data_IF_816766093403
#
_entry.id   IF_816766093403
#
_cell.length_a   1.000
_cell.length_b   1.000
_cell.length_c   1.000
_cell.angle_alpha   90.00
_cell.angle_beta   90.00
_cell.angle_gamma   90.00
#
_symmetry.space_group_name_H-M   'P 1'
#
loop_
_entity.id
_entity.type
_entity.pdbx_description
1 polymer ?
#
# COMPACT_ATOMS: atom_id res chain seq x y z
N UNK A 1 -9.79 -4.79 -10.12
CA UNK A 1 -8.99 -5.22 -8.78
C UNK A 1 -8.04 -5.89 -9.01
N UNK A 2 -6.96 -5.54 -8.78
CA UNK A 2 -5.79 -6.14 -8.55
C UNK A 2 -4.92 -5.95 -7.33
N UNK A 3 -3.82 -6.63 -6.94
CA UNK A 3 -3.38 -6.45 -5.71
C UNK A 3 -1.44 -5.95 -6.48
N UNK A 4 -1.39 -4.66 -5.55
CA UNK A 4 0.16 -4.10 -6.37
C UNK A 4 0.74 -3.17 -4.76
N UNK A 5 1.93 -3.78 -4.59
CA UNK A 5 2.86 -3.23 -4.29
C UNK A 5 4.35 -2.32 -4.61
N UNK A 6 4.13 -1.74 -4.37
CA UNK A 6 4.96 -0.28 -5.04
C UNK A 6 6.20 0.16 -3.55
N UNK A 7 6.97 -0.30 -4.71
CA UNK A 7 8.35 0.17 -3.55
C UNK A 7 8.63 1.70 -4.12
N UNK A 8 9.09 2.34 -3.10
CA UNK A 8 9.70 3.92 -3.53
C UNK A 8 11.10 4.13 -2.71
N UNK A 9 11.63 4.71 -3.59
CA UNK A 9 13.09 5.09 -3.22
C UNK A 9 14.15 5.04 -4.39
N UNK A 10 14.89 5.21 -4.33
CA UNK A 10 16.17 5.24 -4.99
C UNK A 10 17.13 4.53 -4.63
N UNK A 11 17.74 2.74 -5.21
CA UNK A 11 18.48 2.18 -5.03
C UNK A 11 19.82 2.70 -4.71
N UNK A 12 20.41 3.98 -5.04
CA UNK A 12 22.02 4.62 -5.20
C UNK A 12 21.88 5.58 -3.88
N UNK A 13 20.91 5.44 -3.04
CA UNK A 13 21.14 6.48 -1.88
C UNK A 13 20.75 5.98 -0.78
N UNK A 14 21.30 5.39 -0.50
CA UNK A 14 21.64 4.76 0.79
C UNK A 14 20.35 4.31 1.24
N UNK A 15 20.21 4.67 2.57
CA UNK A 15 18.49 3.86 3.25
C UNK A 15 17.73 4.16 2.52
N UNK A 16 17.47 5.07 1.37
CA UNK A 16 15.89 5.37 0.21
C UNK A 16 15.81 4.05 -0.40
N UNK A 17 16.85 3.44 -0.58
CA UNK A 17 16.96 2.11 -1.09
C UNK A 17 16.07 1.31 -0.44
N UNK A 18 15.83 1.24 0.61
CA UNK A 18 14.63 -0.10 1.38
C UNK A 18 13.32 -0.04 0.55
N UNK A 19 12.23 0.75 0.30
CA UNK A 19 11.13 1.07 -0.38
C UNK A 19 11.61 -0.05 -1.32
N UNK A 20 12.08 -0.17 -2.29
CA UNK A 20 12.66 -0.88 -3.51
C UNK A 20 12.95 -2.10 -3.30
N UNK A 21 14.12 -2.26 -2.48
CA UNK A 21 14.83 -3.43 -1.75
C UNK A 21 13.35 -4.50 -1.23
N UNK A 22 12.22 -4.18 -0.37
CA UNK A 22 11.31 -4.87 0.16
C UNK A 22 10.29 -4.85 -0.96
N UNK A 23 9.85 -4.19 -1.90
CA UNK A 23 9.21 -4.71 -3.08
C UNK A 23 9.64 -5.86 -3.92
N UNK A 24 11.19 -5.87 -4.26
CA UNK A 24 11.34 -6.98 -5.03
C UNK A 24 11.85 -8.13 -4.32
N UNK A 25 11.95 -8.31 -2.74
CA UNK A 25 11.53 -9.03 -2.06
C UNK A 25 10.30 -9.64 -1.56
N UNK A 26 9.89 -8.97 -1.71
CA UNK A 26 8.21 -9.54 -2.03
C UNK A 26 7.55 -9.95 -3.47
N UNK A 27 8.74 -9.60 -4.48
CA UNK A 27 8.11 -9.82 -5.78
C UNK A 27 8.80 -11.00 -5.95
N UNK A 28 10.15 -11.72 -5.18
CA UNK A 28 10.49 -13.01 -4.92
C UNK A 28 9.53 -13.97 -4.18
N UNK A 29 8.87 -13.68 -3.68
CA UNK A 29 8.08 -14.75 -2.65
C UNK A 29 6.75 -14.48 -3.36
N UNK A 30 5.88 -13.62 -3.83
CA UNK A 30 4.49 -13.60 -3.98
C UNK A 30 4.76 -13.08 -5.40
N UNK A 31 4.40 -13.88 -6.66
CA UNK A 31 5.02 -13.85 -8.35
C UNK A 31 3.73 -13.47 -8.75
N UNK A 32 2.63 -13.67 -8.04
CA UNK A 32 1.52 -13.24 -7.98
C UNK A 32 0.74 -11.84 -8.15
N UNK A 33 1.52 -11.08 -7.39
CA UNK A 33 1.31 -9.34 -7.15
C UNK A 33 1.98 -8.76 -7.82
N UNK A 34 1.42 -7.70 -8.40
CA UNK A 34 2.18 -6.96 -9.53
C UNK A 34 2.84 -5.90 -8.18
N UNK A 35 4.08 -5.61 -9.04
CA UNK A 35 5.52 -5.07 -8.22
C UNK A 35 5.48 -4.19 -8.77
N UNK A 36 5.57 -2.20 -8.42
CA UNK A 36 6.24 -1.61 -9.50
C UNK A 36 7.18 -0.58 -8.43
N UNK A 37 8.22 0.20 -8.84
CA UNK A 37 9.22 0.40 -8.20
C UNK A 37 9.42 1.99 -9.24
N UNK A 38 9.20 3.01 -8.15
CA UNK A 38 8.90 4.25 -8.20
C UNK A 38 10.41 5.45 -7.11
N UNK A 39 11.39 6.32 -8.31
CA UNK A 39 12.23 6.88 -7.55
C UNK A 39 10.96 8.35 -6.84
N UNK A 40 10.03 8.86 -7.61
CA UNK A 40 9.17 9.82 -7.04
C UNK A 40 8.07 9.68 -7.01
N UNK A 41 7.56 9.79 -5.29
CA UNK A 41 5.79 8.86 -4.81
C UNK A 41 5.09 9.80 -6.09
N UNK A 42 4.89 10.71 -6.31
CA UNK A 42 4.21 11.32 -7.31
C UNK A 42 3.41 10.08 -8.34
N UNK A 43 4.59 9.81 -9.05
CA UNK A 43 4.32 8.66 -9.67
C UNK A 43 3.98 7.57 -9.31
N UNK A 44 3.59 7.03 -7.95
CA UNK A 44 2.63 6.20 -7.87
C UNK A 44 0.84 6.33 -7.81
N UNK A 45 0.62 7.57 -7.65
CA UNK A 45 -1.01 7.85 -8.12
C UNK A 45 -1.11 7.85 -9.19
N UNK A 46 -0.42 7.84 -10.55
CA UNK A 46 -0.79 7.41 -11.56
C UNK A 46 -0.78 5.98 -12.09
N UNK A 47 0.12 4.76 -11.05
CA UNK A 47 0.18 3.74 -10.89
C UNK A 47 -1.18 2.29 -10.65
N UNK A 48 -1.96 3.09 -9.65
CA UNK A 48 -3.31 2.52 -8.99
C UNK A 48 -4.95 3.03 -9.41
N UNK A 49 -5.93 2.57 -9.17
CA UNK A 49 -6.81 2.31 -9.70
C UNK A 49 -7.84 2.43 -8.29
N UNK A 50 -8.73 3.32 -7.84
CA UNK A 50 -9.94 3.02 -7.16
C UNK A 50 -9.98 1.94 -6.59
N UNK A 51 -10.40 0.72 -7.07
CA UNK A 51 -11.19 -0.51 -6.86
C UNK A 51 -9.43 -1.39 -6.19
N UNK A 52 -8.33 -1.02 -6.26
CA UNK A 52 -7.09 -1.94 -6.58
C UNK A 52 -6.48 -1.64 -4.72
N UNK A 53 -6.05 -3.13 -4.13
CA UNK A 53 -5.04 -3.19 -3.18
C UNK A 53 -4.06 -2.49 -3.22
N UNK A 54 -3.50 -1.30 -2.58
CA UNK A 54 -2.14 -1.20 -2.91
C UNK A 54 -1.37 -0.88 -1.63
N UNK A 55 -0.16 -1.65 -1.87
CA UNK A 55 1.08 -1.68 -0.51
C UNK A 55 2.08 -0.66 -0.92
N UNK A 56 2.17 0.58 -0.47
CA UNK A 56 3.72 1.06 -0.57
C UNK A 56 4.93 0.90 0.31
N UNK A 57 5.56 0.73 0.21
CA UNK A 57 7.38 0.36 0.98
C UNK A 57 8.02 1.94 0.93
N UNK A 58 8.29 2.48 1.68
CA UNK A 58 8.77 3.65 1.45
C UNK A 58 9.73 4.00 2.65
N UNK A 59 11.16 4.63 2.51
CA UNK A 59 11.70 5.05 3.60
C UNK A 59 11.29 6.01 4.37
N UNK A 60 11.56 6.19 5.23
CA UNK A 60 10.13 7.25 6.69
C UNK A 60 11.46 8.15 7.25
N UNK A 61 11.58 9.27 7.05
CA UNK A 61 12.24 9.93 8.62
C UNK A 61 10.94 10.79 9.35
N UNK A 62 10.72 9.91 10.41
CA UNK A 62 9.65 10.64 11.60
C UNK A 62 10.84 11.01 12.70
N UNK A 63 12.10 10.44 12.84
CA UNK A 63 12.92 10.70 14.29
C UNK A 63 12.85 9.31 14.93
N UNK A 64 12.52 8.53 14.61
CA UNK A 64 12.22 7.19 15.08
C UNK A 64 13.71 7.02 15.34
N UNK A 65 13.98 5.68 15.58
CA UNK A 65 15.18 4.88 15.17
C UNK A 65 15.36 3.87 14.00
N UNK A 66 16.51 4.12 13.21
CA UNK A 66 16.55 3.20 11.74
C UNK A 66 16.79 2.02 12.02
N UNK A 67 15.83 1.54 11.22
CA UNK A 67 14.85 0.25 10.98
C UNK A 67 13.90 0.22 11.78
N UNK A 68 13.49 0.99 12.66
CA UNK A 68 11.89 0.89 12.72
C UNK A 68 10.78 0.86 12.24
N UNK A 69 9.74 -0.09 12.21
CA UNK A 69 8.49 -0.52 11.09
C UNK A 69 7.21 0.24 11.23
N UNK A 70 6.54 1.46 10.31
CA UNK A 70 5.66 2.12 10.56
C UNK A 70 4.61 1.46 9.71
N UNK A 71 3.50 0.87 10.00
CA UNK A 71 2.19 0.04 9.27
C UNK A 71 1.02 1.54 9.46
N UNK A 72 0.40 1.69 8.51
CA UNK A 72 -0.38 3.30 8.26
C UNK A 72 -1.43 2.60 7.37
N UNK A 73 -2.64 2.43 7.39
CA UNK A 73 -4.01 2.61 6.86
C UNK A 73 -4.21 3.71 6.39
N UNK A 74 -3.65 4.01 5.15
CA UNK A 74 -3.78 5.54 4.19
C UNK A 74 -4.74 5.84 3.35
N UNK A 75 -5.75 4.19 3.59
CA UNK A 75 -7.03 4.82 3.25
C UNK A 75 -8.27 5.11 4.10
N UNK A 76 -8.15 4.85 5.08
CA UNK A 76 -8.84 5.03 6.51
C UNK A 76 -7.94 6.71 7.55
N UNK A 77 -7.10 6.84 7.34
CA UNK A 77 -6.40 7.88 8.22
C UNK A 77 -5.30 8.53 7.66
N UNK A 78 -4.72 9.74 7.63
CA UNK A 78 -3.72 10.26 6.59
C UNK A 78 -2.87 9.97 7.61
N UNK A 79 -1.68 9.68 6.28
CA UNK A 79 -0.40 9.91 6.88
C UNK A 79 0.69 10.97 7.86
N UNK A 80 0.95 10.68 8.61
CA UNK A 80 1.77 11.52 9.37
C UNK A 80 2.45 13.39 8.44
N UNK A 81 2.30 13.91 8.37
CA UNK A 81 2.63 15.28 7.78
C UNK A 81 3.67 15.88 8.35
N UNK A 82 5.01 16.26 7.69
CA UNK A 82 6.07 16.56 8.54
C UNK A 82 6.82 15.90 9.45
N UNK A 83 6.74 14.72 9.28
CA UNK A 83 7.72 13.67 10.01
C UNK A 83 7.94 12.64 9.00
N UNK A 84 6.81 12.24 8.37
CA UNK A 84 7.34 11.19 6.85
C UNK A 84 7.92 11.47 5.82
N UNK A 85 8.57 12.75 5.62
CA UNK A 85 9.43 13.12 4.31
C UNK A 85 10.96 12.34 4.65
N UNK A 86 10.70 11.31 3.36
CA UNK A 86 12.23 10.79 3.38
C UNK A 86 13.20 12.15 2.92
N UNK A 87 14.53 11.91 3.52
CA UNK A 87 15.19 12.90 3.24
C UNK A 87 15.83 12.87 1.97
N UNK A 88 14.88 12.74 0.94
CA UNK A 88 14.82 12.69 -0.55
C UNK A 88 14.79 14.36 -1.36
N UNK A 89 15.08 14.77 -2.26
CA UNK A 89 15.15 15.51 -3.46
C UNK A 89 13.71 15.94 -4.20
N UNK A 90 12.83 15.30 -3.65
CA UNK A 90 11.70 15.00 -4.26
C UNK A 90 10.73 15.86 -3.94
N UNK A 91 9.77 16.90 -4.36
CA UNK A 91 9.20 18.39 -3.99
C UNK A 91 8.03 17.67 -3.17
N UNK A 92 7.44 16.23 -3.32
CA UNK A 92 6.71 15.98 -2.57
C UNK A 92 6.65 14.77 -2.35
N UNK A 93 6.57 14.71 -0.71
CA UNK A 93 7.11 13.20 -0.57
C UNK A 93 5.45 12.34 -0.27
N UNK A 94 5.52 10.93 -0.38
CA UNK A 94 4.35 10.21 0.00
C UNK A 94 3.47 10.46 0.45
N UNK A 95 3.48 11.47 1.83
CA UNK A 95 2.34 11.57 2.32
C UNK A 95 1.18 12.63 1.68
N UNK A 96 2.38 13.33 1.03
CA UNK A 96 1.51 14.84 -0.07
C UNK A 96 0.58 14.19 -1.05
N UNK A 97 1.41 13.09 -1.94
CA UNK A 97 1.18 12.29 -3.18
C UNK A 97 0.10 11.85 -2.39
N UNK A 98 -0.29 10.92 -1.25
CA UNK A 98 -1.70 10.67 -0.72
C UNK A 98 -2.73 11.46 -0.79
N UNK A 99 -2.70 12.60 0.28
CA UNK A 99 -3.46 13.55 0.61
C UNK A 99 -3.85 14.26 -1.25
N UNK A 100 -2.45 14.39 -2.22
CA UNK A 100 -3.37 14.83 -3.43
C UNK A 100 -4.12 13.63 -4.26
N UNK A 101 -4.13 12.42 -3.81
CA UNK A 101 -4.54 11.34 -4.61
C UNK A 101 -6.39 11.23 -4.00
N UNK A 102 -6.36 11.39 -2.38
CA UNK A 102 -7.34 11.51 -1.76
C UNK A 102 -7.82 12.94 -2.00
N UNK A 103 -7.82 13.64 -2.40
CA UNK A 103 -8.55 15.24 -3.08
C UNK A 103 -8.99 14.93 -4.36
N UNK A 104 -8.69 14.11 -4.90
CA UNK A 104 -8.69 13.84 -6.40
C UNK A 104 -9.93 13.21 -6.62
N UNK A 105 -10.19 12.11 -5.10
CA UNK A 105 -11.11 10.71 -5.13
C UNK A 105 -10.75 9.67 -6.14
N UNK A 106 -8.95 9.82 -6.00
CA UNK A 106 -8.34 8.75 -6.77
C UNK A 106 -7.73 7.75 -6.07
N UNK A 107 -7.85 7.73 -4.47
CA UNK A 107 -7.57 6.85 -3.58
C UNK A 107 -7.57 5.25 -3.90
N UNK A 108 -6.86 4.58 -3.79
CA UNK A 108 -7.61 3.10 -3.72
C UNK A 108 -8.29 2.76 -2.76
N UNK A 109 -9.16 1.52 -2.95
CA UNK A 109 -10.27 1.52 -1.58
C UNK A 109 -8.97 0.85 -0.37
N UNK A 110 -8.21 0.29 -0.64
CA UNK A 110 -7.19 -0.17 0.24
C UNK A 110 -5.93 0.59 -0.04
N UNK A 111 -5.01 0.99 0.72
CA UNK A 111 -4.40 1.76 1.02
C UNK A 111 -3.46 1.85 2.00
N UNK A 112 -2.16 0.41 2.23
CA UNK A 112 -1.33 0.44 3.63
C UNK A 112 0.21 0.66 2.87
N UNK A 113 0.42 1.58 4.07
CA UNK A 113 2.15 2.33 3.77
C UNK A 113 2.62 1.62 4.62
N UNK A 114 3.60 1.17 4.35
CA UNK A 114 4.75 0.18 5.09
C UNK A 114 6.16 1.24 5.05
N UNK A 115 6.72 2.24 6.12
CA UNK A 115 7.67 3.14 6.50
C UNK A 115 8.54 2.68 7.15
N UNK A 116 9.64 2.58 6.99
CA UNK A 116 10.92 1.88 7.22
C UNK A 116 11.75 3.18 7.87
N UNK A 117 12.15 3.53 9.00
CA UNK A 117 12.76 4.37 9.35
C UNK A 117 14.28 4.69 9.16
N UNK A 118 14.85 5.94 8.50
CA UNK A 118 15.93 6.03 7.92
C UNK A 118 16.67 7.42 7.93
N UNK A 119 17.63 7.50 7.92
CA UNK A 119 18.53 8.21 8.28
C UNK A 119 19.50 8.55 7.00
N UNK A 120 19.70 8.10 6.26
CA UNK A 120 21.59 8.24 5.16
C UNK A 120 20.86 8.18 3.93
N UNK A 121 20.33 9.21 3.49
CA UNK A 121 20.47 9.42 2.10
C UNK A 121 21.07 9.62 0.62
N UNK A 122 22.46 9.55 1.79
CA UNK A 122 23.88 9.90 0.72
C UNK A 122 23.47 8.84 -0.68
N UNK A 123 23.80 9.79 -1.56
CA UNK A 123 24.67 9.32 -2.92
C UNK A 123 25.67 7.94 -3.07
N UNK A 124 25.94 7.04 -3.63
CA UNK A 124 26.67 5.76 -3.83
C UNK A 124 27.12 5.04 -2.06
N UNK A 125 26.36 5.79 -0.94
CA UNK A 125 26.34 4.89 -0.11
C UNK A 125 25.46 3.57 -0.06
N UNK A 126 26.04 3.23 0.78
CA UNK A 126 25.12 2.02 1.25
C UNK A 126 23.51 2.06 2.31
N UNK A 127 23.10 1.30 1.79
CA UNK A 127 21.97 1.03 3.18
C UNK A 127 22.42 1.04 4.54
N UNK A 128 22.17 1.44 5.48
CA UNK A 128 22.67 1.10 6.56
C UNK A 128 22.38 -0.05 7.20
N UNK A 129 23.17 -0.77 8.01
CA UNK A 129 23.03 -2.14 8.91
C UNK A 129 21.68 -1.99 9.50
N UNK A 130 21.18 -1.47 10.31
CA UNK A 130 19.62 -1.27 10.86
C UNK A 130 18.81 -1.16 10.14
N UNK A 131 18.69 -0.24 9.07
CA UNK A 131 17.86 -0.08 7.78
C UNK A 131 18.04 -1.52 7.15
N UNK A 132 19.21 -2.14 6.40
CA UNK A 132 18.79 -3.74 6.03
C UNK A 132 18.62 -4.36 6.87
N UNK A 133 18.87 -4.87 8.71
CA UNK A 133 18.51 -5.77 9.06
C UNK A 133 16.48 -5.76 9.20
N UNK A 134 15.89 -4.75 8.90
CA UNK A 134 14.61 -4.25 9.16
C UNK A 134 13.88 -5.14 7.89
N UNK A 135 14.48 -5.25 6.61
CA UNK A 135 13.90 -5.71 5.36
C UNK A 135 13.17 -7.06 5.51
N UNK A 136 13.38 -7.97 5.97
CA UNK A 136 12.61 -8.97 6.05
C UNK A 136 11.63 -8.59 7.15
N UNK A 137 11.59 -8.22 7.89
CA UNK A 137 10.13 -7.45 9.01
C UNK A 137 9.04 -6.63 8.18
N UNK A 138 9.56 -5.96 7.03
CA UNK A 138 8.84 -4.96 6.55
C UNK A 138 8.55 -6.09 5.48
N UNK A 139 9.28 -6.76 4.77
CA UNK A 139 8.81 -7.81 3.81
C UNK A 139 7.61 -8.68 4.39
N UNK A 140 7.17 -9.24 5.53
CA UNK A 140 6.82 -9.51 6.28
C UNK A 140 5.39 -8.60 6.93
N UNK A 141 5.37 -7.47 6.76
CA UNK A 141 4.23 -6.49 7.10
C UNK A 141 3.60 -6.39 5.83
N UNK A 142 4.48 -6.23 4.71
CA UNK A 142 3.88 -6.01 3.41
C UNK A 142 3.12 -7.05 3.02
N UNK A 143 3.61 -8.58 3.29
CA UNK A 143 2.80 -9.85 3.19
C UNK A 143 1.44 -9.83 3.69
N UNK A 144 1.58 -9.47 4.90
CA UNK A 144 0.49 -9.38 6.31
C UNK A 144 -0.72 -8.28 6.04
N UNK A 145 -0.29 -7.36 5.23
CA UNK A 145 -1.35 -6.48 4.73
C UNK A 145 -2.06 -6.58 3.39
N UNK A 146 -1.62 -7.60 2.35
CA UNK A 146 -1.90 -7.96 1.17
C UNK A 146 -2.96 -9.02 1.76
N UNK A 147 -2.60 -10.14 2.67
CA UNK A 147 -3.05 -11.07 2.70
C UNK A 147 -4.75 -10.62 3.93
N UNK A 148 -4.24 -9.45 4.82
CA UNK A 148 -5.61 -8.97 5.54
C UNK A 148 -6.49 -8.36 4.46
N UNK A 149 -5.89 -7.73 3.78
CA UNK A 149 -6.98 -7.16 2.03
C UNK A 149 -7.64 -8.23 1.14
N UNK A 150 -6.88 -9.74 1.43
CA UNK A 150 -7.54 -10.43 0.24
C UNK A 150 -8.75 -10.94 1.30
N UNK A 151 -8.61 -11.18 2.97
CA UNK A 151 -9.63 -11.48 3.22
C UNK A 151 -10.83 -10.78 3.70
N UNK A 152 -10.54 -9.91 3.65
CA UNK A 152 -11.68 -8.74 3.28
C UNK A 152 -12.16 -8.93 2.42
N UNK A 153 -12.01 -8.80 1.25
CA UNK A 153 -12.40 -8.77 -0.26
C UNK A 153 -13.75 -10.49 -0.36
N UNK A 154 -12.80 -11.29 0.28
CA UNK A 154 -13.41 -12.66 0.61
C UNK A 154 -14.67 -12.48 1.07
N UNK A 155 -14.52 -12.34 2.14
CA UNK A 155 -16.15 -11.89 3.05
C UNK A 155 -16.79 -10.82 2.59
N UNK A 156 -16.43 -9.76 1.85
CA UNK A 156 -17.60 -9.17 1.16
C UNK A 156 -18.19 -9.85 0.03
N UNK A 157 -17.05 -11.03 -0.71
CA UNK A 157 -17.71 -11.46 -2.28
C UNK A 157 -18.56 -12.54 -1.26
N UNK A 158 -18.51 -12.90 0.01
CA UNK A 158 -19.45 -14.09 0.86
C UNK A 158 -20.68 -13.54 0.91
N UNK A 159 -21.02 -12.39 1.46
CA UNK A 159 -21.70 -11.89 2.11
C UNK A 159 -22.88 -10.94 1.03
N UNK A 160 -22.33 -10.63 -0.42
CA UNK A 160 -22.88 -10.39 -1.31
C UNK A 160 -24.02 -11.43 -2.44
N UNK A 161 -22.60 -12.94 -2.19
CA UNK A 161 -23.76 -13.68 -2.17
C UNK A 161 -24.95 -14.11 -1.96
N UNK A 162 -24.41 -14.14 -0.37
CA UNK A 162 -25.73 -14.91 0.18
C UNK A 162 -26.89 -13.89 0.09
N UNK A 163 -27.07 -12.13 -0.35
CA UNK A 163 -27.45 -11.06 -0.33
C UNK A 163 -28.31 -11.37 -1.63
N UNK A 164 -27.72 -12.02 -2.66
CA UNK A 164 -28.64 -12.42 -3.62
C UNK A 164 -29.03 -14.04 -3.55
N UNK A 165 -29.67 -14.44 -2.90
CA UNK A 165 -30.77 -15.77 -3.09
C UNK A 165 -31.47 -15.46 -4.14
N UNK A 166 -31.33 -15.58 -4.87
CA UNK A 166 -32.24 -15.72 -6.31
C UNK A 166 -34.29 -16.57 -5.55
N UNK A 167 -33.99 -17.53 -5.16
CA UNK A 167 -35.56 -18.17 -4.31
C UNK A 167 -36.17 -16.77 -3.69
N UNK A 168 -35.56 -15.93 -2.85
CA UNK A 168 -36.10 -14.51 -2.57
C UNK A 168 -36.60 -13.47 -3.74
N UNK A 169 -36.20 -13.51 -4.70
CA UNK A 169 -36.85 -12.36 -5.57
C UNK A 169 -37.72 -12.98 -6.24
N UNK A 170 -37.43 -14.05 -6.59
CA UNK A 170 -38.72 -15.15 -7.20
C UNK A 170 -40.22 -14.99 -6.45
N UNK A 171 -39.77 -15.28 -5.08
CA UNK A 171 -40.97 -15.13 -4.53
C UNK A 171 -42.14 -13.82 -3.83
N UNK A 172 -40.96 -12.86 -4.59
CA UNK A 172 -41.74 -11.28 -4.32
C UNK A 172 -41.74 -11.17 -5.29
N UNK A 173 -41.59 -11.81 -6.66
CA UNK A 173 -42.46 -11.10 -7.95
C UNK A 173 -43.64 -12.30 -7.94
N UNK A 174 -43.57 -13.25 -7.55
CA UNK A 174 -45.01 -13.96 -7.88
C UNK A 174 -46.14 -14.06 -7.04
N UNK A 175 -45.95 -12.86 -5.89
CA UNK A 175 -46.88 -12.41 -5.11
C UNK A 175 -47.34 -11.11 -5.78
N UNK A 176 -46.91 -10.51 -6.54
CA UNK A 176 -47.11 -9.10 -7.17
C UNK A 176 -48.23 -9.33 -8.48
N UNK A 177 -48.64 -10.80 -8.96
CA UNK A 177 -49.18 -10.97 -9.97
C UNK A 177 -50.43 -11.66 -9.82
N UNK A 178 -50.34 -11.82 -9.32
CA UNK A 178 -52.42 -12.30 -8.83
C UNK A 178 -53.44 -11.53 -8.17
N UNK A 179 -54.05 -10.85 -9.35
CA UNK A 179 -55.08 -10.31 -9.60
C UNK A 179 -56.12 -10.35 -10.61
N UNK A 180 -57.12 -11.24 -11.27
CA UNK A 180 -57.96 -10.88 -12.27
C UNK A 180 -58.78 -9.96 -12.01
#
# INVERSE_FOLDING_TARGET
>A
MQALVIGIGNPDRGDDAVGVEVARQVAAERPDVTVLEFDDPSEAIDAWEPDDTVVVADAVSSGGHPGDIHVVDAAAQKLPTGRWSAGGTHALGLAAAVEIARALGRLPRNLVVVGVEAKHFGHGTPMADAVAAAVPAAVEAVLTALDDADALLNELDEADADAVDADTVVAAIDDLGGEP
#
